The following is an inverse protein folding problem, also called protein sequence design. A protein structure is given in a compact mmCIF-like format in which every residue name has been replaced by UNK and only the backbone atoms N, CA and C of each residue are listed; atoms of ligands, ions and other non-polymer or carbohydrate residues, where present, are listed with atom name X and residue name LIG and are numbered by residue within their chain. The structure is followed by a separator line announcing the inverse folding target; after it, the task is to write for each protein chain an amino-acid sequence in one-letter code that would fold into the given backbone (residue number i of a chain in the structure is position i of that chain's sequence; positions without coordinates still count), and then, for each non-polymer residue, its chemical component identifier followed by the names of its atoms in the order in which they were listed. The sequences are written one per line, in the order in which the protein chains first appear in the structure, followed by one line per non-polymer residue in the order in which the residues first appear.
data_IF_279461148153
#
_entry.id   IF_279461148153
#
_cell.length_a   1.000
_cell.length_b   1.000
_cell.length_c   1.000
_cell.angle_alpha   90.00
_cell.angle_beta   90.00
_cell.angle_gamma   90.00
#
_symmetry.space_group_name_H-M   'P 1'
#
loop_
_entity.id
_entity.type
_entity.pdbx_description
1 polymer ?
#
# COMPACT_ATOMS: atom_id res chain seq x y z
N UNK A 1 76.03 14.05 12.87
CA UNK A 1 74.68 14.07 13.26
C UNK A 1 73.65 13.49 12.17
N UNK A 2 73.74 12.39 12.08
CA UNK A 2 73.07 11.16 11.58
C UNK A 2 71.19 11.51 11.86
N UNK A 3 70.39 12.57 11.03
CA UNK A 3 68.72 12.39 11.20
C UNK A 3 68.12 11.13 10.74
N UNK A 4 68.03 9.90 11.26
CA UNK A 4 67.25 8.73 10.75
C UNK A 4 65.86 9.22 10.54
N UNK A 5 65.69 9.34 9.03
CA UNK A 5 63.93 9.59 8.60
C UNK A 5 63.25 8.38 9.04
N UNK A 6 62.22 8.32 9.34
CA UNK A 6 61.83 7.10 9.98
C UNK A 6 60.54 7.37 8.76
N UNK A 7 60.42 6.79 7.52
CA UNK A 7 59.05 6.59 6.97
C UNK A 7 57.87 5.39 7.33
N UNK A 8 56.91 6.39 7.77
CA UNK A 8 55.72 5.34 8.16
C UNK A 8 55.25 5.13 6.91
N UNK A 9 54.60 3.97 6.71
CA UNK A 9 54.21 3.14 5.57
C UNK A 9 52.78 3.47 5.88
N UNK A 10 52.33 4.40 5.02
CA UNK A 10 50.76 4.76 4.99
C UNK A 10 50.10 3.60 4.46
N UNK A 11 49.05 3.03 5.51
CA UNK A 11 48.11 1.58 5.46
C UNK A 11 47.15 2.62 4.85
N UNK A 12 46.90 2.01 3.43
CA UNK A 12 45.90 2.37 2.93
C UNK A 12 44.54 0.98 3.76
N UNK A 13 43.49 1.71 4.22
CA UNK A 13 42.68 1.07 4.84
C UNK A 13 41.61 1.15 3.69
N UNK A 14 41.47 0.37 2.86
CA UNK A 14 40.27 -0.08 1.96
C UNK A 14 39.25 -0.72 2.52
N UNK A 15 38.25 0.19 3.47
CA UNK A 15 37.54 0.30 3.40
C UNK A 15 36.46 -0.25 2.86
N UNK A 16 35.98 -1.75 3.10
CA UNK A 16 34.96 -2.68 2.18
C UNK A 16 34.04 -2.47 3.12
N UNK A 17 33.21 -0.79 2.29
CA UNK A 17 31.80 -0.44 2.27
C UNK A 17 31.28 -1.55 2.18
N UNK A 18 30.63 -2.45 3.15
CA UNK A 18 29.40 -3.59 2.27
C UNK A 18 28.35 -2.75 2.14
N UNK A 19 28.22 -2.60 0.68
CA UNK A 19 26.90 -1.78 0.36
C UNK A 19 25.70 -2.70 0.36
N UNK A 20 25.28 -2.33 1.51
CA UNK A 20 24.33 -3.17 1.97
C UNK A 20 22.80 -2.63 1.39
N UNK A 21 22.79 -3.08 -0.32
CA UNK A 21 21.56 -2.60 -0.97
C UNK A 21 20.35 -3.34 -0.48
N UNK A 22 19.89 -2.67 0.67
CA UNK A 22 18.61 -2.75 1.20
C UNK A 22 17.72 -2.66 -0.08
N UNK A 23 17.30 -4.08 0.05
CA UNK A 23 16.59 -4.26 -1.71
C UNK A 23 15.27 -3.62 -1.51
N UNK A 24 15.07 -2.54 -1.75
CA UNK A 24 13.72 -1.74 -1.78
C UNK A 24 12.46 -2.71 -2.32
N UNK A 25 11.35 -3.06 -1.77
CA UNK A 25 10.07 -3.21 -1.84
C UNK A 25 9.66 -2.59 -3.05
N UNK A 26 9.42 -3.54 -4.27
CA UNK A 26 9.03 -2.81 -5.65
C UNK A 26 7.70 -1.90 -5.23
N UNK A 27 7.92 -0.47 -6.08
CA UNK A 27 6.94 0.24 -5.95
C UNK A 27 5.96 -0.12 -6.63
N UNK A 28 4.43 -0.37 -5.41
CA UNK A 28 3.33 -0.72 -6.30
C UNK A 28 3.04 0.47 -7.77
N UNK A 29 2.81 -0.17 -8.75
CA UNK A 29 2.00 0.07 -9.80
C UNK A 29 0.57 0.90 -10.31
N UNK A 30 0.27 2.29 -11.13
CA UNK A 30 -0.89 2.89 -10.92
C UNK A 30 -1.84 1.70 -10.86
N UNK A 31 -1.68 0.60 -11.76
CA UNK A 31 -2.79 -0.65 -11.87
C UNK A 31 -3.24 -0.92 -10.59
N UNK A 32 -1.81 -1.62 -10.05
CA UNK A 32 -2.01 -1.93 -8.62
C UNK A 32 -2.64 -1.40 -7.98
N UNK A 33 -2.41 0.36 -7.82
CA UNK A 33 -2.88 1.10 -6.62
C UNK A 33 -4.29 1.50 -7.04
N UNK A 34 -5.08 1.35 -8.29
CA UNK A 34 -6.34 1.62 -8.37
C UNK A 34 -6.76 0.09 -8.45
N UNK A 35 -6.99 -1.22 -8.38
CA UNK A 35 -7.16 -2.59 -7.65
C UNK A 35 -7.19 -1.86 -6.24
N UNK A 36 -5.95 -2.09 -5.21
CA UNK A 36 -6.10 -1.73 -3.62
C UNK A 36 -7.33 -0.57 -3.88
N UNK A 37 -7.15 0.69 -4.30
CA UNK A 37 -8.38 1.18 -3.94
C UNK A 37 -9.68 0.82 -4.05
N UNK A 38 -10.07 -0.09 -4.95
CA UNK A 38 -11.47 -0.64 -5.36
C UNK A 38 -11.26 -1.65 -4.50
N UNK A 39 -10.55 -2.79 -3.95
CA UNK A 39 -10.71 -3.44 -3.39
C UNK A 39 -11.22 -2.94 -1.56
N UNK A 40 -10.34 -2.22 -1.08
CA UNK A 40 -10.56 -1.62 -0.14
C UNK A 40 -12.21 -0.61 0.17
N UNK A 41 -12.05 -0.12 -0.82
CA UNK A 41 -13.54 0.55 -0.64
C UNK A 41 -15.00 -0.51 -0.78
N UNK A 42 -14.74 -1.61 -1.90
CA UNK A 42 -15.69 -3.00 -1.93
C UNK A 42 -15.57 -3.62 -0.57
N UNK A 43 -14.36 -3.84 0.33
CA UNK A 43 -14.62 -4.35 1.91
C UNK A 43 -15.14 -3.50 2.99
N UNK A 44 -15.22 -2.23 2.59
CA UNK A 44 -15.82 -0.90 3.45
C UNK A 44 -17.75 -1.28 2.98
N UNK A 45 -17.96 -1.18 1.88
CA UNK A 45 -19.53 -1.35 1.58
C UNK A 45 -19.90 -2.76 1.61
N UNK A 46 -19.54 -4.07 1.68
CA UNK A 46 -19.97 -4.76 2.15
C UNK A 46 -19.87 -5.18 3.83
N UNK A 47 -19.21 -4.33 4.69
CA UNK A 47 -18.90 -4.44 6.08
C UNK A 47 -20.17 -3.78 6.35
N UNK A 48 -20.61 -2.46 5.80
CA UNK A 48 -21.94 -1.75 6.14
C UNK A 48 -22.47 -2.44 5.51
N UNK A 49 -23.07 -3.12 4.97
CA UNK A 49 -23.96 -4.14 4.51
C UNK A 49 -24.57 -5.29 5.60
N UNK A 50 -23.14 -5.81 5.98
CA UNK A 50 -22.93 -6.59 7.03
C UNK A 50 -23.50 -5.74 8.72
N UNK A 51 -23.72 -4.86 8.78
CA UNK A 51 -23.53 -3.77 9.81
C UNK A 51 -25.28 -3.47 9.64
N UNK A 52 -25.23 -3.52 9.22
CA UNK A 52 -27.19 -3.39 8.62
C UNK A 52 -28.18 -4.15 9.00
N UNK A 53 -27.54 -5.63 8.93
CA UNK A 53 -28.14 -6.66 8.84
C UNK A 53 -28.19 -7.31 10.14
N UNK A 54 -27.05 -7.63 10.80
CA UNK A 54 -27.00 -7.72 12.24
C UNK A 54 -27.43 -6.61 13.35
N UNK A 55 -27.59 -5.09 12.93
CA UNK A 55 -27.73 -3.93 13.80
C UNK A 55 -28.96 -3.22 13.76
N UNK A 56 -29.57 -3.20 14.96
CA UNK A 56 -30.72 -1.94 14.74
C UNK A 56 -30.66 -0.75 15.66
N UNK A 57 -29.26 -0.52 16.13
CA UNK A 57 -29.02 0.60 16.90
C UNK A 57 -28.96 1.72 16.05
N UNK A 58 -29.29 2.54 15.59
CA UNK A 58 -29.80 3.82 14.89
C UNK A 58 -28.84 4.46 14.42
N UNK A 59 -27.24 4.68 15.46
CA UNK A 59 -26.16 5.28 15.07
C UNK A 59 -25.10 4.58 14.10
N UNK A 60 -25.50 2.57 14.73
CA UNK A 60 -24.88 2.49 13.54
C UNK A 60 -25.04 1.92 12.15
N UNK A 61 -26.56 1.78 12.11
CA UNK A 61 -27.33 1.94 10.36
C UNK A 61 -27.03 3.25 10.10
N UNK A 62 -26.94 4.32 10.92
CA UNK A 62 -26.73 5.86 10.36
C UNK A 62 -25.09 5.70 9.35
N UNK A 63 -24.28 5.40 10.35
CA UNK A 63 -23.12 5.35 10.15
C UNK A 63 -22.80 4.15 8.74
N UNK A 64 -23.14 2.80 8.85
CA UNK A 64 -23.59 2.05 7.85
C UNK A 64 -23.98 2.35 6.34
N UNK A 65 -25.21 3.18 6.77
CA UNK A 65 -25.38 3.46 5.51
C UNK A 65 -24.42 4.91 4.58
N UNK A 66 -23.66 5.66 5.51
CA UNK A 66 -22.80 6.54 5.45
C UNK A 66 -21.52 5.85 4.80
N UNK A 67 -20.98 4.88 5.29
CA UNK A 67 -20.08 4.24 4.46
C UNK A 67 -20.26 3.62 2.93
N UNK A 68 -21.43 3.03 3.05
CA UNK A 68 -22.10 2.19 1.65
C UNK A 68 -22.37 3.35 0.85
N UNK A 69 -22.66 4.44 1.19
CA UNK A 69 -23.15 5.81 -0.01
C UNK A 69 -21.32 6.31 -0.59
N UNK A 70 -20.82 6.89 0.40
CA UNK A 70 -19.63 6.99 0.23
C UNK A 70 -18.14 6.23 -0.23
N UNK A 71 -18.09 5.04 -0.30
CA UNK A 71 -17.32 3.90 -0.64
C UNK A 71 -17.73 3.75 -1.74
N UNK A 72 -19.02 3.84 -2.44
CA UNK A 72 -19.84 3.73 -4.00
C UNK A 72 -19.36 4.87 -4.59
N UNK A 73 -19.31 5.98 -3.67
CA UNK A 73 -19.15 6.95 -4.75
C UNK A 73 -17.50 7.08 -5.05
N UNK A 74 -16.57 6.51 -4.43
CA UNK A 74 -15.39 6.69 -4.60
C UNK A 74 -14.85 5.80 -5.79
N UNK A 75 -15.86 4.57 -5.51
CA UNK A 75 -15.70 3.17 -6.54
C UNK A 75 -15.80 3.67 -7.97
N UNK A 76 -17.36 4.54 -8.00
CA UNK A 76 -17.60 5.07 -9.36
C UNK A 76 -16.45 5.95 -10.19
N UNK A 77 -15.86 6.86 -8.66
CA UNK A 77 -15.20 8.15 -9.81
C UNK A 77 -13.89 7.41 -9.93
N UNK A 78 -13.12 6.26 -9.10
CA UNK A 78 -11.87 5.42 -9.54
C UNK A 78 -11.99 4.67 -10.46
N UNK A 79 -12.98 4.20 -10.63
CA UNK A 79 -13.74 3.53 -11.93
C UNK A 79 -13.35 4.54 -13.26
N UNK A 80 -14.42 5.01 -13.22
CA UNK A 80 -14.53 6.34 -14.48
C UNK A 80 -12.74 6.57 -14.99
N UNK A 81 -12.14 7.11 -13.62
CA UNK A 81 -11.02 7.89 -14.09
C UNK A 81 -9.97 6.91 -14.63
N UNK A 82 -9.73 5.63 -13.97
CA UNK A 82 -9.00 4.32 -14.69
C UNK A 82 -9.29 4.07 -16.27
N UNK A 83 -10.39 4.10 -16.30
CA UNK A 83 -11.35 4.36 -17.59
C UNK A 83 -10.50 5.14 -18.57
N UNK A 84 -10.67 6.65 -17.75
CA UNK A 84 -10.28 7.91 -19.00
C UNK A 84 -8.79 7.65 -19.09
N UNK A 85 -7.80 7.14 -18.11
CA UNK A 85 -6.48 7.11 -18.39
C UNK A 85 -5.83 5.97 -18.94
N UNK A 86 -6.51 5.12 -19.38
CA UNK A 86 -6.98 3.50 -20.33
C UNK A 86 -5.87 2.59 -19.47
N UNK A 87 -6.36 2.66 -18.15
CA UNK A 87 -5.34 2.22 -16.89
C UNK A 87 -6.16 0.59 -16.90
N UNK A 88 -5.98 -0.40 -17.01
CA UNK A 88 -6.58 -1.66 -15.95
C UNK A 88 -6.19 -2.19 -14.76
N UNK A 89 -7.22 -1.74 -14.08
CA UNK A 89 -6.66 -2.78 -12.30
C UNK A 89 -6.32 -3.62 -12.07
N UNK A 90 -5.14 -3.44 -11.74
CA UNK A 90 -4.21 -5.08 -11.50
C UNK A 90 -4.27 -5.76 -10.21
N UNK A 91 -4.14 -7.15 -9.94
CA UNK A 91 -3.86 -7.30 -8.31
C UNK A 91 -2.66 -7.32 -7.86
N UNK A 92 -2.13 -6.69 -6.54
CA UNK A 92 -1.05 -6.79 -6.11
C UNK A 92 -1.17 -7.97 -4.65
N UNK A 93 -0.14 -7.98 -4.20
CA UNK A 93 0.04 -8.72 -3.00
C UNK A 93 -0.86 -7.85 -1.84
N UNK A 94 -1.02 -6.73 -2.40
CA UNK A 94 -1.50 -5.73 -1.10
C UNK A 94 -3.02 -5.93 -1.23
N UNK A 95 -3.72 -6.23 -2.54
CA UNK A 95 -4.84 -6.41 -2.60
C UNK A 95 -5.68 -7.40 -2.15
N UNK A 96 -4.88 -8.73 -2.70
CA UNK A 96 -4.72 -10.30 -2.42
C UNK A 96 -5.14 -10.10 -0.77
N UNK A 97 -4.36 -9.64 0.14
CA UNK A 97 -4.04 -9.65 1.60
C UNK A 97 -5.71 -9.28 1.75
N UNK A 98 -5.51 -7.90 1.51
CA UNK A 98 -6.62 -7.20 1.90
C UNK A 98 -8.35 -7.98 1.77
N UNK A 99 -8.40 -8.42 0.71
CA UNK A 99 -9.62 -9.74 0.20
C UNK A 99 -9.61 -10.46 1.57
N UNK A 100 -8.07 -10.82 1.62
CA UNK A 100 -8.14 -12.46 2.17
C UNK A 100 -7.99 -12.28 3.71
N UNK A 101 -7.95 -10.80 4.07
CA UNK A 101 -8.32 -10.67 5.42
C UNK A 101 -10.08 -10.39 5.74
N UNK A 102 -10.69 -9.81 5.31
CA UNK A 102 -12.17 -9.20 5.19
C UNK A 102 -12.95 -10.08 5.14
N UNK A 103 -12.32 -11.65 4.30
CA UNK A 103 -12.94 -12.56 4.30
C UNK A 103 -12.91 -13.90 5.57
N UNK A 104 -12.22 -13.57 6.62
CA UNK A 104 -11.79 -14.33 7.36
C UNK A 104 -13.40 -13.66 8.71
#
# INVERSE_FOLDING_TARGET
MITKAYSLPLAVLIGLGANYALAQKPAVTDAQIAQIVVTANSIDIENGKIALKQSKTPSVEEFANLMIKDHTAVNNNATALVTRLGVKPEASDTSKSLQSDADK
#
